data_IF_522890857173
#
_entry.id   IF_522890857173
#
_cell.length_a   1.000
_cell.length_b   1.000
_cell.length_c   1.000
_cell.angle_alpha   90.00
_cell.angle_beta   90.00
_cell.angle_gamma   90.00
#
_symmetry.space_group_name_H-M   'P 1'
#
loop_
_entity.id
_entity.type
_entity.pdbx_description
1 polymer ?
#
# COMPACT_ATOMS: atom_id res chain seq x y z
N UNK A 1 -4.13 29.56 12.24
CA UNK A 1 -2.88 28.81 11.02
C UNK A 1 -3.29 27.78 11.41
N UNK A 2 -3.42 27.07 12.68
CA UNK A 2 -3.98 25.46 13.30
C UNK A 2 -4.68 24.69 12.05
N UNK A 3 -6.28 25.85 12.26
CA UNK A 3 -7.03 25.33 11.29
C UNK A 3 -7.04 25.06 10.04
N UNK A 4 -5.75 26.29 9.05
CA UNK A 4 -5.24 26.13 8.06
C UNK A 4 -4.86 23.98 7.91
N UNK A 5 -3.79 23.95 8.86
CA UNK A 5 -2.83 22.76 9.18
C UNK A 5 -3.67 21.58 8.92
N UNK A 6 -5.20 21.65 10.32
CA UNK A 6 -5.85 20.98 10.09
C UNK A 6 -6.58 20.42 9.08
N UNK A 7 -7.30 21.30 7.77
CA UNK A 7 -7.80 21.39 6.90
C UNK A 7 -6.39 20.53 5.67
N UNK A 8 -5.34 21.07 5.70
CA UNK A 8 -4.26 20.02 4.59
C UNK A 8 -4.19 18.41 5.02
N UNK A 9 -4.21 18.76 6.35
CA UNK A 9 -3.82 16.60 7.13
C UNK A 9 -5.03 16.06 6.80
N UNK A 10 -6.35 16.64 6.88
CA UNK A 10 -7.39 16.37 6.46
C UNK A 10 -7.86 15.78 5.03
N UNK A 11 -6.95 16.76 4.40
CA UNK A 11 -6.82 16.58 2.55
C UNK A 11 -6.27 15.59 2.11
N UNK A 12 -5.39 15.27 2.87
CA UNK A 12 -3.87 14.59 2.68
C UNK A 12 -4.28 12.75 2.95
N UNK A 13 -4.89 12.82 4.11
CA UNK A 13 -5.35 11.75 4.74
C UNK A 13 -6.90 11.43 3.96
N UNK A 14 -7.06 11.62 3.41
CA UNK A 14 -8.70 11.76 2.30
C UNK A 14 -7.72 11.24 1.16
N UNK A 15 -6.57 11.95 0.91
CA UNK A 15 -5.84 10.88 -0.59
C UNK A 15 -5.79 9.64 -0.03
N UNK A 16 -4.50 9.42 0.62
CA UNK A 16 -3.84 8.39 1.13
C UNK A 16 -4.81 7.61 1.44
N UNK A 17 -6.16 7.36 1.90
CA UNK A 17 -7.26 6.21 2.13
C UNK A 17 -7.33 6.04 0.87
N UNK A 18 -7.66 6.87 -0.02
CA UNK A 18 -7.72 6.71 -1.53
C UNK A 18 -7.27 5.50 -2.31
N UNK A 19 -6.19 6.33 -1.91
CA UNK A 19 -4.90 5.30 -2.62
C UNK A 19 -4.46 3.91 -2.00
N UNK A 20 -4.52 3.95 -0.78
CA UNK A 20 -4.72 2.70 0.00
C UNK A 20 -5.46 1.60 -0.15
N UNK A 21 -7.08 2.17 -0.27
CA UNK A 21 -8.14 1.14 -0.79
C UNK A 21 -7.88 0.86 -2.24
N UNK A 22 -7.09 1.38 -2.83
CA UNK A 22 -6.56 1.09 -4.48
C UNK A 22 -5.65 0.13 -4.45
N UNK A 23 -4.69 0.60 -3.91
CA UNK A 23 -3.51 -0.75 -3.16
C UNK A 23 -3.90 -1.44 -3.13
N UNK A 24 -4.79 -1.63 -1.74
CA UNK A 24 -5.38 -3.04 -1.51
C UNK A 24 -5.77 -4.01 -2.42
N UNK A 25 -6.44 -3.69 -3.63
CA UNK A 25 -6.96 -4.26 -4.56
C UNK A 25 -5.69 -4.67 -5.20
N UNK A 26 -5.24 -4.04 -6.12
CA UNK A 26 -3.76 -4.28 -6.76
C UNK A 26 -3.16 -5.42 -5.87
N UNK A 27 -2.41 -4.88 -4.61
CA UNK A 27 -1.93 -6.17 -3.52
C UNK A 27 -2.68 -7.43 -3.85
N UNK A 28 -3.75 -7.46 -3.77
CA UNK A 28 -4.55 -8.46 -3.53
C UNK A 28 -4.55 -9.07 -4.78
N UNK A 29 -4.67 -8.41 -6.53
CA UNK A 29 -4.28 -9.14 -7.48
C UNK A 29 -3.02 -9.79 -7.76
N UNK A 30 -1.74 -8.87 -7.63
CA UNK A 30 -0.90 -9.40 -8.00
C UNK A 30 -0.33 -10.98 -6.65
N UNK A 31 -0.77 -10.73 -5.74
CA UNK A 31 -0.39 -11.87 -4.70
C UNK A 31 -1.04 -13.41 -5.50
N UNK A 32 -2.39 -12.83 -6.17
CA UNK A 32 -3.00 -13.90 -6.62
C UNK A 32 -2.17 -14.49 -7.92
N UNK A 33 -1.91 -13.48 -9.14
CA UNK A 33 -0.94 -13.52 -10.16
C UNK A 33 0.42 -14.52 -9.50
N UNK A 34 1.24 -13.89 -8.61
CA UNK A 34 2.51 -14.61 -8.16
C UNK A 34 1.83 -16.39 -7.78
N UNK A 35 0.84 -16.54 -7.11
CA UNK A 35 0.86 -17.57 -6.34
C UNK A 35 0.08 -18.60 -7.17
N UNK A 36 -0.53 -18.21 -8.42
CA UNK A 36 -0.57 -18.92 -9.53
C UNK A 36 0.48 -19.37 -10.71
N UNK A 37 0.97 -18.16 -10.44
CA UNK A 37 2.80 -18.54 -11.86
C UNK A 37 3.44 -19.67 -10.82
N UNK A 38 3.42 -19.10 -9.07
CA UNK A 38 3.95 -20.58 -8.48
C UNK A 38 3.75 -21.63 -8.45
N UNK A 39 2.50 -22.27 -8.82
CA UNK A 39 1.59 -23.37 -9.14
C UNK A 39 1.80 -23.70 -10.49
N UNK A 40 2.47 -22.84 -11.67
CA UNK A 40 2.82 -23.53 -12.73
C UNK A 40 4.10 -24.18 -12.94
N UNK A 41 5.25 -23.11 -11.89
CA UNK A 41 6.20 -23.17 -12.22
C UNK A 41 6.68 -24.77 -11.26
N UNK A 42 6.28 -24.85 -10.36
CA UNK A 42 6.26 -26.49 -10.17
C UNK A 42 5.60 -27.68 -10.87
N UNK A 43 4.62 -27.42 -11.41
CA UNK A 43 3.75 -28.30 -12.41
C UNK A 43 4.85 -28.59 -13.69
N UNK A 44 5.25 -27.42 -14.10
CA UNK A 44 6.07 -27.47 -15.33
C UNK A 44 7.31 -27.52 -15.85
N UNK A 45 8.26 -27.36 -14.32
CA UNK A 45 9.63 -27.55 -14.25
C UNK A 45 10.34 -26.75 -16.06
N UNK A 46 9.90 -25.70 -16.20
CA UNK A 46 10.69 -25.15 -17.44
C UNK A 46 11.21 -23.91 -17.14
N UNK A 47 12.03 -23.26 -17.51
CA UNK A 47 12.89 -22.19 -17.03
C UNK A 47 11.90 -21.33 -17.34
N UNK A 48 11.22 -21.01 -18.25
CA UNK A 48 10.49 -19.86 -18.53
C UNK A 48 9.14 -20.12 -17.79
N UNK A 49 8.45 -20.67 -17.17
CA UNK A 49 7.62 -21.05 -16.11
C UNK A 49 8.28 -20.55 -15.06
N UNK A 50 10.16 -20.91 -14.36
CA UNK A 50 10.70 -20.13 -13.11
C UNK A 50 10.27 -18.72 -13.36
N UNK A 51 11.03 -18.34 -14.39
CA UNK A 51 10.98 -16.80 -14.78
C UNK A 51 9.52 -16.01 -15.05
N UNK A 52 8.50 -16.69 -15.11
CA UNK A 52 6.90 -16.04 -14.81
C UNK A 52 7.11 -15.92 -12.99
N UNK A 53 7.13 -17.05 -12.89
CA UNK A 53 6.68 -17.05 -11.14
C UNK A 53 7.97 -15.57 -10.29
N UNK A 54 9.04 -15.67 -11.05
CA UNK A 54 10.37 -14.51 -10.42
C UNK A 54 9.53 -12.95 -10.70
N UNK A 55 9.05 -12.93 -11.89
CA UNK A 55 8.10 -11.93 -12.28
C UNK A 55 6.84 -11.35 -11.83
N UNK A 56 6.27 -12.16 -11.39
CA UNK A 56 4.85 -12.26 -10.48
C UNK A 56 5.40 -11.86 -9.50
N UNK A 57 6.53 -12.93 -8.35
CA UNK A 57 6.65 -12.42 -6.71
C UNK A 57 7.35 -11.11 -6.63
N UNK A 58 7.84 -10.50 -8.28
CA UNK A 58 8.49 -9.33 -7.72
C UNK A 58 7.69 -7.83 -7.89
N UNK A 59 6.72 -8.14 -8.65
CA UNK A 59 5.57 -7.11 -8.81
C UNK A 59 4.89 -7.13 -7.53
N UNK A 60 4.58 -8.58 -7.11
CA UNK A 60 3.53 -8.46 -5.61
C UNK A 60 4.56 -7.68 -4.24
N UNK A 61 5.89 -8.22 -4.24
CA UNK A 61 6.59 -7.48 -3.50
C UNK A 61 6.97 -5.68 -3.22
N UNK A 62 6.60 -5.53 -4.93
CA UNK A 62 6.89 -3.94 -5.32
C UNK A 62 5.88 -3.10 -4.59
N UNK A 63 4.17 -3.82 -4.72
CA UNK A 63 3.33 -3.79 -4.73
C UNK A 63 3.32 -3.81 -2.57
N UNK A 64 3.78 -4.70 -2.22
CA UNK A 64 3.46 -4.80 -0.77
C UNK A 64 4.30 -3.98 -0.29
N UNK A 65 5.39 -3.44 -1.09
CA UNK A 65 6.35 -2.44 0.05
C UNK A 65 5.43 -0.89 -0.06
N UNK A 66 4.62 -0.33 -1.32
CA UNK A 66 3.68 0.37 -1.70
C UNK A 66 2.72 0.44 -0.45
N UNK A 67 1.87 -0.82 -0.66
CA UNK A 67 1.05 -0.80 0.17
C UNK A 67 1.45 -0.25 1.90
N UNK A 68 2.54 -0.68 2.30
CA UNK A 68 3.05 -0.03 3.72
C UNK A 68 3.56 1.14 3.93
N UNK A 69 3.83 1.36 2.75
CA UNK A 69 4.39 2.82 2.78
C UNK A 69 3.05 3.77 3.22
N UNK A 70 2.58 3.74 2.49
CA UNK A 70 0.98 4.41 2.70
C UNK A 70 -0.18 3.89 4.14
N UNK A 71 -0.16 2.96 4.50
CA UNK A 71 -0.30 2.32 5.76
C UNK A 71 0.37 3.34 7.04
N UNK A 72 1.92 3.40 6.63
CA UNK A 72 2.96 3.71 7.78
C UNK A 72 2.62 5.26 7.63
N UNK A 73 1.98 6.40 5.97
CA UNK A 73 2.20 7.40 5.93
C UNK A 73 0.56 8.23 6.90
N UNK A 74 -0.47 6.85 6.58
CA UNK A 74 -1.99 7.19 7.42
C UNK A 74 -1.59 7.59 8.83
N UNK A 75 -1.12 6.79 9.40
CA UNK A 75 -1.31 6.97 10.92
C UNK A 75 -0.23 7.49 11.24
N UNK A 76 1.09 8.35 10.74
CA UNK A 76 1.91 9.45 10.62
C UNK A 76 1.04 10.98 10.48
N UNK A 77 -0.09 10.89 9.68
CA UNK A 77 -0.69 12.10 9.49
C UNK A 77 -1.72 12.32 10.64
N UNK A 78 -2.45 10.65 11.10
CA UNK A 78 -3.11 10.62 12.19
C UNK A 78 -3.03 11.26 13.52
N UNK A 79 -1.43 10.47 13.55
CA UNK A 79 -0.80 11.46 15.06
C UNK A 79 -0.62 12.87 14.94
N UNK A 80 -0.25 13.53 13.31
CA UNK A 80 -0.15 14.93 13.35
C UNK A 80 -1.41 15.35 13.25
N UNK A 81 -2.77 15.15 13.08
CA UNK A 81 -4.08 15.37 13.26
C UNK A 81 -4.42 15.67 14.50
N UNK A 82 -4.20 14.35 15.76
CA UNK A 82 -4.72 14.52 16.96
C UNK A 82 -3.60 15.93 17.55
N UNK A 83 -2.38 15.78 17.79
CA UNK A 83 -0.87 16.69 17.93
C UNK A 83 -1.97 18.14 17.89
N UNK A 84 -2.44 18.20 16.84
CA UNK A 84 -2.86 19.72 16.00
C UNK A 84 -4.28 20.34 16.82
N UNK A 85 -4.86 18.68 17.29
CA UNK A 85 -6.32 19.10 17.29
C UNK A 85 -6.09 19.04 19.29
N UNK A 86 -5.38 18.52 19.78
CA UNK A 86 -4.83 19.12 21.36
C UNK A 86 -4.46 20.26 21.11
N UNK A 87 -3.05 20.73 20.29
CA UNK A 87 -2.78 22.38 20.54
C UNK A 87 -4.49 23.63 20.34
N UNK A 88 -4.94 23.33 19.81
CA UNK A 88 -6.06 23.68 19.27
C UNK A 88 -7.35 24.17 20.52
N UNK A 89 -6.86 22.49 21.55
CA UNK A 89 -7.87 22.74 22.52
C UNK A 89 -7.23 23.10 23.88
N UNK A 90 -5.76 23.31 23.85
CA UNK A 90 -5.25 23.70 24.92
C UNK A 90 -5.14 25.18 25.19
#
# INVERSE_FOLDING_TARGET
MIERRLREVADELKRVRAELAVSTEQLAHFDNEADEARIRSMVSETPLSEQSYQDAARHAETMRKHHVDLEERLVALEQRQDDLLDQMLS
#
